data_IF_997896754304
#
_entry.id   IF_997896754304
#
_cell.length_a   1.000
_cell.length_b   1.000
_cell.length_c   1.000
_cell.angle_alpha   90.00
_cell.angle_beta   90.00
_cell.angle_gamma   90.00
#
_symmetry.space_group_name_H-M   'P 1'
#
loop_
_entity.id
_entity.type
_entity.pdbx_description
1 polymer ?
#
# COMPACT_ATOMS: atom_id res chain seq x y z
N UNK A 1 -0.69 23.15 -4.20
CA UNK A 1 0.80 23.59 -3.52
C UNK A 1 1.89 23.37 -4.53
N UNK A 2 1.92 22.42 -5.68
CA UNK A 2 2.79 22.54 -6.80
C UNK A 2 3.39 23.78 -7.18
N UNK A 3 4.90 23.48 -7.07
CA UNK A 3 5.66 24.48 -7.51
C UNK A 3 5.86 25.77 -6.07
N UNK A 4 4.68 25.82 -5.23
CA UNK A 4 5.33 26.22 -4.29
C UNK A 4 6.73 25.98 -3.43
N UNK A 5 6.91 27.57 -2.62
CA UNK A 5 8.08 26.73 -1.97
C UNK A 5 7.61 27.27 0.02
N UNK A 6 8.40 26.09 0.58
CA UNK A 6 8.52 26.12 2.06
C UNK A 6 9.47 26.34 2.45
N UNK A 7 10.06 26.93 3.28
CA UNK A 7 11.71 27.15 3.65
C UNK A 7 12.47 27.03 2.56
N UNK A 8 13.37 25.97 2.86
CA UNK A 8 14.26 25.62 1.63
C UNK A 8 13.77 24.76 0.63
N UNK A 9 12.49 24.50 0.59
CA UNK A 9 11.78 22.73 0.09
C UNK A 9 11.02 23.91 -1.12
N UNK A 10 11.38 23.20 -2.88
CA UNK A 10 10.10 23.47 -3.65
C UNK A 10 9.61 22.06 -3.75
N UNK A 11 7.88 21.97 -3.53
CA UNK A 11 7.07 21.34 -3.84
C UNK A 11 7.24 20.97 -5.22
N UNK A 12 7.60 19.39 -5.87
CA UNK A 12 7.26 19.10 -7.30
C UNK A 12 5.89 18.35 -7.86
N UNK A 13 5.55 17.33 -6.82
CA UNK A 13 4.41 16.63 -7.06
C UNK A 13 3.61 15.72 -5.26
N UNK A 14 2.22 15.98 -5.68
CA UNK A 14 2.00 15.19 -4.54
C UNK A 14 2.12 13.54 -4.77
N UNK A 15 2.08 12.87 -3.59
CA UNK A 15 2.37 11.34 -3.47
C UNK A 15 1.10 10.46 -2.41
N UNK A 16 0.49 11.50 -1.77
CA UNK A 16 -0.25 10.63 -0.95
C UNK A 16 -1.66 11.85 -0.36
N UNK A 17 -2.33 11.70 -0.15
CA UNK A 17 -3.49 12.44 1.02
C UNK A 17 -3.76 12.15 2.46
N UNK A 18 -3.88 12.19 3.27
CA UNK A 18 -4.31 11.22 4.63
C UNK A 18 -5.47 12.54 5.37
N UNK A 19 -5.86 12.11 6.52
CA UNK A 19 -7.24 12.83 6.98
C UNK A 19 -6.60 14.09 7.82
N UNK A 20 -4.86 14.16 7.63
CA UNK A 20 -4.80 15.04 8.49
C UNK A 20 -3.53 15.92 7.54
N UNK A 21 -3.03 15.62 6.54
CA UNK A 21 -2.02 15.87 6.28
C UNK A 21 -1.78 15.49 4.75
N UNK A 22 -1.31 16.28 3.68
CA UNK A 22 -0.87 16.03 2.52
C UNK A 22 0.30 16.02 2.18
N UNK A 23 0.71 14.74 1.10
CA UNK A 23 2.29 14.36 1.42
C UNK A 23 3.07 14.72 -0.25
N UNK A 24 3.96 15.87 -0.37
CA UNK A 24 4.70 15.83 -1.32
C UNK A 24 5.81 15.55 -1.08
N UNK A 25 6.41 14.83 -2.70
CA UNK A 25 7.75 15.07 -3.37
C UNK A 25 8.34 16.62 -3.27
N UNK A 26 9.28 17.24 -2.63
CA UNK A 26 10.50 18.25 -3.02
C UNK A 26 11.17 18.35 -3.41
N UNK A 27 12.38 19.44 -3.60
CA UNK A 27 13.62 19.29 -3.36
C UNK A 27 14.31 20.40 -3.00
N UNK A 28 15.31 20.17 -2.03
CA UNK A 28 15.75 21.18 -1.49
C UNK A 28 16.51 22.63 -2.34
N UNK A 29 16.21 23.65 -2.26
CA UNK A 29 16.69 25.21 -3.05
C UNK A 29 17.81 25.25 -2.99
N UNK A 30 18.66 25.42 -1.53
CA UNK A 30 20.14 24.98 -1.39
C UNK A 30 21.12 24.24 -0.71
N UNK A 31 21.58 24.08 -0.17
CA UNK A 31 22.84 23.48 0.66
C UNK A 31 22.65 23.40 1.47
N UNK A 32 22.13 22.63 2.96
CA UNK A 32 21.63 22.73 4.24
C UNK A 32 23.17 21.49 4.61
N UNK A 33 23.40 22.02 6.14
CA UNK A 33 24.28 20.88 7.01
C UNK A 33 24.60 19.81 6.22
N UNK A 34 23.47 19.46 5.78
CA UNK A 34 22.74 17.92 6.19
C UNK A 34 22.50 17.07 4.48
N UNK A 35 22.06 18.31 3.82
CA UNK A 35 21.45 17.79 2.21
C UNK A 35 22.06 18.95 1.23
N UNK A 36 22.78 18.46 0.06
CA UNK A 36 23.00 19.37 -0.82
C UNK A 36 21.71 19.89 -1.66
N UNK A 37 22.20 20.44 -2.72
CA UNK A 37 21.03 21.42 -3.18
C UNK A 37 20.36 20.33 -4.24
N UNK A 38 18.99 20.87 -4.71
CA UNK A 38 18.18 19.33 -5.54
C UNK A 38 18.58 17.84 -4.96
N UNK A 39 18.64 18.22 -3.91
CA UNK A 39 17.98 16.78 -2.86
C UNK A 39 16.68 16.24 -2.65
N UNK A 40 16.37 15.44 -3.15
CA UNK A 40 14.85 14.80 -2.81
C UNK A 40 14.31 14.54 -1.68
N UNK A 41 12.86 15.59 -1.26
CA UNK A 41 12.58 15.57 0.13
C UNK A 41 11.33 14.49 0.01
N UNK A 42 10.70 13.98 1.12
CA UNK A 42 9.13 14.30 1.39
C UNK A 42 8.77 15.40 2.14
N UNK A 43 7.82 16.29 2.00
CA UNK A 43 7.63 16.61 2.86
C UNK A 43 5.49 16.38 3.14
N UNK A 44 5.74 16.39 4.57
CA UNK A 44 3.89 15.80 5.34
C UNK A 44 3.48 17.49 5.75
N UNK A 45 2.69 17.94 5.09
CA UNK A 45 2.45 18.97 5.14
C UNK A 45 0.97 19.04 5.67
N UNK A 46 0.85 19.81 6.90
CA UNK A 46 -0.46 19.47 7.63
C UNK A 46 -1.99 20.21 6.46
N UNK A 47 -2.73 19.77 6.60
CA UNK A 47 -3.95 20.17 5.78
C UNK A 47 -4.60 21.67 6.62
N UNK A 48 -4.97 22.16 5.79
CA UNK A 48 -5.16 23.65 5.65
C UNK A 48 -6.46 23.87 6.28
N UNK A 49 -7.73 22.63 6.52
CA UNK A 49 -8.63 22.15 7.35
C UNK A 49 -8.56 22.38 8.78
N UNK A 50 -6.78 22.18 9.13
CA UNK A 50 -6.73 21.74 10.54
C UNK A 50 -5.59 22.86 10.81
N UNK A 51 -5.06 23.42 10.04
CA UNK A 51 -4.62 24.79 10.49
C UNK A 51 -4.60 25.78 11.82
N UNK A 52 -5.91 25.75 12.06
CA UNK A 52 -6.06 26.57 13.02
C UNK A 52 -6.50 25.39 14.42
N UNK A 53 -6.42 23.78 14.32
CA UNK A 53 -6.65 22.94 15.06
C UNK A 53 -5.30 22.84 16.08
N UNK A 54 -5.41 23.50 17.50
CA UNK A 54 -4.29 23.31 18.46
C UNK A 54 -3.85 21.96 18.43
N UNK A 55 -4.96 20.91 18.40
CA UNK A 55 -4.43 19.48 19.03
C UNK A 55 -3.73 18.78 17.89
N UNK A 56 -4.44 18.82 16.84
CA UNK A 56 -3.96 18.55 15.43
C UNK A 56 -2.03 19.39 15.31
N UNK A 57 -1.85 20.32 15.25
CA UNK A 57 -0.77 20.89 15.38
C UNK A 57 0.02 20.28 16.68
N UNK A 58 -0.70 20.33 18.07
CA UNK A 58 0.18 19.56 18.85
C UNK A 58 0.67 18.01 18.62
N UNK A 59 0.60 17.04 17.55
CA UNK A 59 0.40 15.82 17.33
C UNK A 59 1.59 15.79 16.20
N UNK A 60 1.30 17.05 15.39
CA UNK A 60 2.89 17.14 14.53
C UNK A 60 3.91 17.17 15.30
N UNK A 61 4.24 18.43 16.01
CA UNK A 61 5.29 18.54 17.01
C UNK A 61 5.66 17.09 17.60
N UNK A 62 4.59 16.70 18.45
CA UNK A 62 5.11 15.43 19.05
C UNK A 62 6.04 14.94 18.22
N UNK A 63 4.73 14.42 16.63
CA UNK A 63 5.51 13.51 15.28
C UNK A 63 6.79 13.80 15.80
N UNK A 64 7.08 15.20 15.10
CA UNK A 64 8.80 15.54 15.09
C UNK A 64 9.61 15.30 15.74
N UNK A 65 9.15 15.29 16.98
CA UNK A 65 9.81 14.96 18.08
C UNK A 65 10.35 13.67 18.69
N UNK A 66 9.75 12.56 18.09
CA UNK A 66 9.77 11.59 17.89
C UNK A 66 10.69 10.89 17.24
N UNK A 67 10.47 11.32 15.65
CA UNK A 67 11.06 10.76 14.61
C UNK A 67 12.86 12.05 14.90
N UNK A 68 12.74 12.84 15.34
CA UNK A 68 13.91 12.93 15.52
C UNK A 68 15.08 12.24 16.22
N UNK A 69 14.66 11.48 17.06
CA UNK A 69 15.08 10.53 17.77
C UNK A 69 15.60 9.00 17.17
N UNK A 70 15.38 8.78 16.05
CA UNK A 70 14.64 7.56 15.12
C UNK A 70 15.79 7.81 14.16
N UNK A 71 17.18 7.01 14.04
CA UNK A 71 18.19 7.17 13.10
C UNK A 71 18.50 5.37 12.80
N UNK A 72 17.92 4.88 11.79
CA UNK A 72 18.03 3.88 11.72
C UNK A 72 18.26 3.48 10.15
N UNK A 73 19.05 2.35 9.52
CA UNK A 73 19.03 1.89 7.94
C UNK A 73 17.62 1.46 7.79
N UNK A 74 16.71 1.28 8.68
CA UNK A 74 15.60 0.65 8.01
C UNK A 74 14.61 1.33 8.18
N UNK A 75 14.57 3.13 8.71
CA UNK A 75 13.82 3.92 9.36
C UNK A 75 13.86 5.02 8.09
N UNK A 76 12.73 5.58 7.66
CA UNK A 76 13.17 6.42 6.66
C UNK A 76 13.41 7.80 7.69
N UNK A 77 14.52 8.48 7.47
CA UNK A 77 15.24 9.39 8.16
C UNK A 77 14.25 10.77 7.98
N UNK A 78 14.30 11.48 9.28
CA UNK A 78 13.84 12.55 9.36
C UNK A 78 15.15 13.89 9.43
N UNK A 79 14.67 14.64 8.67
CA UNK A 79 16.02 16.09 8.38
C UNK A 79 15.37 17.47 9.60
N UNK A 80 13.82 17.68 9.28
CA UNK A 80 14.06 18.93 9.62
C UNK A 80 11.96 18.83 10.20
N UNK A 81 11.50 19.93 10.95
CA UNK A 81 10.45 20.50 11.20
C UNK A 81 9.88 21.80 10.68
N UNK A 82 9.30 22.06 10.21
CA UNK A 82 8.75 23.50 9.71
C UNK A 82 7.36 24.18 10.40
N UNK A 83 7.76 24.86 11.48
CA UNK A 83 6.14 25.31 12.26
C UNK A 83 6.41 26.56 12.27
N UNK A 84 5.53 27.14 11.17
CA UNK A 84 5.25 28.82 10.69
C UNK A 84 4.03 28.98 10.76
N UNK A 85 3.64 30.34 10.45
CA UNK A 85 2.22 31.00 10.36
C UNK A 85 1.60 30.29 8.93
N UNK A 86 2.41 29.60 7.67
CA UNK A 86 2.01 28.89 6.78
C UNK A 86 1.32 27.39 7.15
N UNK A 87 1.86 26.57 7.98
CA UNK A 87 1.50 25.77 8.71
C UNK A 87 2.71 24.75 9.11
N UNK A 88 2.06 23.26 9.81
CA UNK A 88 3.45 22.62 10.37
C UNK A 88 3.78 22.09 8.93
N UNK A 89 4.83 21.12 9.00
CA UNK A 89 5.55 20.25 8.17
C UNK A 89 6.77 19.45 8.53
N UNK A 90 6.58 18.17 8.16
CA UNK A 90 7.85 17.42 8.76
C UNK A 90 8.60 17.21 6.79
N UNK A 91 9.72 16.90 7.21
CA UNK A 91 10.80 16.62 6.49
C UNK A 91 11.71 15.42 6.50
N UNK A 92 11.23 14.63 5.12
CA UNK A 92 11.81 13.59 5.64
C UNK A 92 11.94 12.80 4.48
N UNK A 93 13.49 11.97 4.64
CA UNK A 93 14.09 10.79 3.30
C UNK A 93 12.84 10.26 2.15
N UNK A 94 13.48 11.67 1.27
CA UNK A 94 12.68 10.48 -0.24
C UNK A 94 13.30 8.74 -0.46
N UNK A 95 12.57 8.14 -0.49
CA UNK A 95 12.46 6.67 -0.38
C UNK A 95 12.67 6.29 -2.01
N UNK A 96 13.32 6.04 -2.70
CA UNK A 96 13.30 5.25 -3.98
C UNK A 96 12.49 4.08 -4.15
N UNK A 97 11.79 3.61 -3.85
CA UNK A 97 11.13 2.18 -4.12
C UNK A 97 9.57 2.11 -4.44
N UNK A 98 8.99 0.73 -4.04
CA UNK A 98 7.60 0.53 -4.34
C UNK A 98 6.95 0.02 -2.90
N UNK A 99 5.86 1.01 -2.67
CA UNK A 99 5.18 0.82 -1.39
C UNK A 99 4.66 -0.94 -1.00
N UNK A 100 4.89 -1.56 -0.22
CA UNK A 100 4.43 -3.15 -0.22
C UNK A 100 2.85 -3.44 -0.34
N UNK A 101 2.24 -2.38 -0.22
CA UNK A 101 0.66 -2.69 -0.76
C UNK A 101 0.64 -2.46 -2.31
N UNK A 102 1.21 -1.75 -3.04
CA UNK A 102 1.34 -1.60 -4.71
C UNK A 102 2.13 -3.03 -4.36
N UNK A 103 3.22 -3.55 -4.00
CA UNK A 103 3.64 -4.71 -4.43
C UNK A 103 2.58 -5.85 -4.79
N UNK A 104 1.74 -5.90 -3.22
CA UNK A 104 0.66 -6.85 -3.19
C UNK A 104 -0.41 -6.86 -4.04
N UNK A 105 -0.81 -5.77 -4.31
CA UNK A 105 -1.89 -5.06 -5.39
C UNK A 105 -1.64 -5.48 -6.64
N UNK A 106 -0.32 -5.84 -7.16
CA UNK A 106 0.24 -6.02 -8.31
C UNK A 106 0.21 -7.30 -8.92
N UNK A 107 0.94 -7.86 -7.43
CA UNK A 107 1.86 -9.48 -7.44
C UNK A 107 0.81 -10.56 -6.92
N UNK A 108 -0.34 -10.32 -6.08
CA UNK A 108 -0.43 -11.31 -5.02
C UNK A 108 0.49 -11.23 -3.98
N UNK A 109 0.42 -12.79 -3.29
CA UNK A 109 1.64 -12.98 -2.51
C UNK A 109 2.74 -13.05 -2.98
N UNK A 110 3.75 -12.63 -2.32
CA UNK A 110 5.55 -12.18 -2.37
C UNK A 110 5.79 -14.15 -2.16
N UNK A 111 7.34 -13.85 -2.91
CA UNK A 111 7.83 -14.99 -2.92
C UNK A 111 8.11 -15.32 -0.96
N UNK A 112 8.31 -16.99 -0.25
CA UNK A 112 8.60 -16.58 0.88
C UNK A 112 9.75 -15.79 1.41
N UNK A 113 10.65 -16.05 0.52
CA UNK A 113 11.77 -15.70 1.31
C UNK A 113 12.08 -13.78 0.99
N UNK A 114 11.39 -13.39 0.12
CA UNK A 114 11.36 -11.97 0.15
C UNK A 114 9.93 -11.37 0.77
N UNK A 115 8.84 -12.51 1.17
CA UNK A 115 8.15 -11.58 3.03
C UNK A 115 8.91 -11.72 3.51
N UNK A 116 9.62 -12.70 4.50
CA UNK A 116 10.66 -12.75 5.12
C UNK A 116 11.47 -11.96 5.20
N UNK A 117 12.12 -11.94 4.74
CA UNK A 117 13.29 -10.61 4.37
C UNK A 117 12.99 -9.11 4.47
N UNK A 118 12.27 -8.78 4.28
CA UNK A 118 10.72 -7.09 4.04
C UNK A 118 10.24 -7.31 5.72
N UNK A 119 10.04 -8.71 6.39
CA UNK A 119 9.42 -8.93 7.57
C UNK A 119 10.94 -8.54 8.97
N UNK A 120 12.05 -8.92 8.72
CA UNK A 120 12.96 -8.99 8.97
C UNK A 120 13.61 -7.65 9.15
N UNK A 121 13.75 -6.83 8.02
CA UNK A 121 13.72 -5.34 7.80
C UNK A 121 12.89 -4.85 8.91
N UNK A 122 11.75 -4.89 9.21
CA UNK A 122 10.68 -4.15 10.05
C UNK A 122 11.11 -4.40 11.27
N UNK A 123 10.89 -6.26 11.81
CA UNK A 123 11.31 -6.10 13.10
C UNK A 123 12.52 -5.49 13.67
N UNK A 124 13.78 -5.17 12.66
CA UNK A 124 15.41 -4.86 12.91
C UNK A 124 14.74 -3.05 13.22
N UNK A 125 13.86 -2.70 12.67
CA UNK A 125 13.16 -1.17 12.87
C UNK A 125 12.41 -1.34 14.36
N UNK A 126 11.84 -2.09 14.35
CA UNK A 126 10.73 -2.29 15.84
C UNK A 126 12.00 -2.38 16.76
N UNK A 127 12.51 -3.29 16.73
CA UNK A 127 14.04 -3.57 17.92
C UNK A 127 14.43 -2.34 18.35
N UNK A 128 15.13 -1.57 17.20
CA UNK A 128 15.73 -0.06 17.74
C UNK A 128 14.57 0.85 18.07
N UNK A 129 13.70 0.71 17.61
CA UNK A 129 12.42 2.02 18.34
C UNK A 129 11.99 1.23 19.13
N UNK A 130 11.64 -0.02 19.77
CA UNK A 130 11.11 -0.46 21.11
C UNK A 130 12.45 0.28 22.13
N UNK A 131 13.65 -0.06 21.86
CA UNK A 131 14.91 -0.04 22.53
C UNK A 131 14.58 1.32 23.40
N UNK A 132 13.50 2.28 22.25
CA UNK A 132 13.80 3.93 22.63
C UNK A 132 12.34 3.87 23.76
N UNK A 133 11.69 3.16 23.52
CA UNK A 133 10.73 3.51 24.52
C UNK A 133 9.29 3.94 22.90
N UNK A 134 9.89 3.61 21.79
CA UNK A 134 8.93 4.10 20.90
C UNK A 134 8.23 3.47 20.12
N UNK A 135 6.88 2.94 19.80
CA UNK A 135 6.02 2.31 19.32
C UNK A 135 5.50 2.91 17.84
N UNK A 136 5.54 1.53 17.18
CA UNK A 136 4.91 2.38 15.77
C UNK A 136 3.38 2.36 15.54
N UNK A 137 2.54 1.39 15.97
CA UNK A 137 1.47 2.06 16.03
C UNK A 137 0.37 1.87 14.74
N UNK A 138 1.65 1.75 13.61
CA UNK A 138 0.36 2.02 12.01
C UNK A 138 1.23 1.18 11.53
N UNK A 139 1.69 -0.22 11.74
CA UNK A 139 2.46 -0.79 10.92
C UNK A 139 1.40 -1.57 10.05
N UNK A 140 1.00 -1.24 8.83
CA UNK A 140 0.68 -1.94 7.20
C UNK A 140 1.47 -2.11 6.13
N UNK A 141 1.18 -2.37 4.75
CA UNK A 141 2.25 -2.72 3.54
C UNK A 141 2.54 -1.26 3.01
N UNK A 142 1.13 -0.34 3.16
CA UNK A 142 1.50 1.08 2.57
C UNK A 142 2.43 1.58 3.35
N UNK A 143 3.01 1.37 4.63
CA UNK A 143 4.37 1.92 5.56
C UNK A 143 5.43 1.39 5.61
N UNK A 144 5.70 0.36 4.18
CA UNK A 144 6.70 -0.47 4.05
C UNK A 144 7.42 0.07 2.69
N UNK A 145 8.15 0.79 2.55
CA UNK A 145 8.61 0.80 1.34
C UNK A 145 9.96 -0.05 0.87
N UNK A 146 9.56 -0.31 -0.48
CA UNK A 146 10.94 -1.92 -0.50
C UNK A 146 11.99 -1.41 -1.68
N UNK A 147 12.65 -1.35 -1.04
CA UNK A 147 13.55 -0.29 -2.49
C UNK A 147 14.55 -0.93 -3.44
N UNK A 148 14.97 -0.85 -4.23
CA UNK A 148 15.55 -1.67 -5.26
C UNK A 148 16.30 -2.66 -5.23
N UNK A 149 17.86 -2.38 -4.56
CA UNK A 149 18.36 -3.61 -3.48
C UNK A 149 17.93 -4.60 -2.93
N UNK A 150 16.34 -3.95 -2.22
CA UNK A 150 15.92 -5.40 -1.65
C UNK A 150 15.57 -4.92 -0.10
N UNK A 151 16.37 -3.90 -0.07
CA UNK A 151 16.34 -3.38 1.59
C UNK A 151 14.84 -2.75 1.90
N UNK A 152 13.99 -2.45 2.79
CA UNK A 152 13.13 -2.11 3.57
C UNK A 152 13.01 -0.65 4.50
N UNK A 153 12.60 0.34 3.96
CA UNK A 153 12.34 1.41 4.78
C UNK A 153 11.13 1.31 5.68
N UNK A 154 10.89 1.85 6.84
CA UNK A 154 9.53 2.19 7.70
C UNK A 154 9.11 3.41 7.90
N UNK A 155 7.82 3.70 7.39
CA UNK A 155 7.59 4.90 7.27
C UNK A 155 6.24 4.95 7.77
N UNK A 156 6.04 6.69 8.62
CA UNK A 156 5.08 6.99 9.19
C UNK A 156 4.96 6.10 10.78
N UNK A 157 6.00 6.40 11.85
CA UNK A 157 5.36 5.87 12.67
C UNK A 157 3.85 7.03 13.17
N UNK A 158 2.80 5.96 13.70
CA UNK A 158 1.42 6.37 14.33
C UNK A 158 1.48 6.96 15.32
N UNK A 159 2.05 7.78 15.58
CA UNK A 159 1.96 8.84 16.71
C UNK A 159 1.33 9.60 17.00
N UNK A 160 0.14 10.15 15.25
CA UNK A 160 -1.07 10.79 15.40
C UNK A 160 -2.36 10.16 16.01
N UNK A 161 -2.30 8.71 15.86
CA UNK A 161 -3.32 8.02 17.07
C UNK A 161 -3.12 7.74 17.94
N UNK A 162 -2.32 8.90 19.04
CA UNK A 162 -2.37 8.62 20.44
C UNK A 162 -3.07 10.06 20.52
N UNK A 163 -4.43 9.11 21.00
CA UNK A 163 -5.50 10.27 21.88
C UNK A 163 -5.05 11.15 23.00
N UNK A 164 -4.53 12.24 23.37
CA UNK A 164 -4.59 13.05 24.63
C UNK A 164 -5.59 13.58 25.03
N UNK A 165 -6.70 13.09 25.99
CA UNK A 165 -7.77 13.71 26.45
C UNK A 165 -8.35 12.42 27.16
N UNK A 166 -8.45 12.38 28.65
CA UNK A 166 -9.40 11.31 28.97
C UNK A 166 -11.14 11.77 28.96
N UNK A 167 -11.64 11.53 27.89
CA UNK A 167 -13.40 12.15 27.67
C UNK A 167 -13.65 10.46 27.63
N UNK A 168 -14.28 9.92 28.90
CA UNK A 168 -15.02 8.68 28.93
C UNK A 168 -16.26 8.42 27.57
N UNK A 169 -15.95 7.64 27.00
CA UNK A 169 -17.36 6.73 26.72
C UNK A 169 -16.86 5.68 25.58
N UNK A 170 -16.98 4.63 25.60
CA UNK A 170 -16.93 3.20 24.76
C UNK A 170 -17.33 3.26 23.78
N UNK A 171 -16.56 4.10 22.76
CA UNK A 171 -16.79 4.50 21.21
C UNK A 171 -15.53 5.31 20.18
N UNK A 172 -14.26 3.83 20.21
CA UNK A 172 -12.91 5.18 20.31
C UNK A 172 -12.56 4.74 18.54
N UNK A 173 -12.96 3.91 17.90
CA UNK A 173 -12.99 3.64 17.01
C UNK A 173 -13.78 4.40 15.62
N UNK A 174 -14.88 4.83 16.02
CA UNK A 174 -15.90 5.49 15.01
C UNK A 174 -15.55 7.13 15.46
N UNK A 175 -14.96 8.12 14.43
CA UNK A 175 -15.67 9.52 14.30
C UNK A 175 -16.85 10.14 14.49
N UNK A 176 -17.37 10.84 15.12
CA UNK A 176 -19.06 11.34 15.31
C UNK A 176 -19.80 11.53 13.88
N UNK A 177 -18.89 11.06 12.54
CA UNK A 177 -19.21 11.08 11.19
C UNK A 177 -19.79 9.40 10.87
N UNK A 178 -19.01 8.56 12.48
CA UNK A 178 -19.46 6.88 11.29
C UNK A 178 -18.19 6.27 10.59
N UNK A 179 -16.87 7.22 10.41
CA UNK A 179 -15.77 6.60 10.01
C UNK A 179 -14.70 6.33 10.65
N UNK A 180 -14.42 4.58 10.21
CA UNK A 180 -13.02 4.43 11.28
C UNK A 180 -11.80 5.29 10.88
N UNK A 181 -11.25 5.90 12.06
CA UNK A 181 -9.72 6.32 11.48
C UNK A 181 -8.93 5.47 11.38
N UNK A 182 -8.59 4.88 9.90
CA UNK A 182 -7.32 4.39 9.87
C UNK A 182 -8.27 2.74 9.23
N UNK A 183 -7.00 1.86 8.63
CA UNK A 183 -7.56 0.34 8.16
C UNK A 183 -7.61 -0.81 9.56
N UNK A 184 -8.35 -1.25 9.51
CA UNK A 184 -8.41 -1.71 11.11
C UNK A 184 -7.87 -3.67 10.93
N UNK A 185 -7.59 -3.52 9.52
CA UNK A 185 -7.61 -4.81 9.36
C UNK A 185 -6.04 -5.32 10.59
N UNK A 186 -5.48 -4.34 10.41
CA UNK A 186 -3.80 -4.79 10.61
C UNK A 186 -4.00 -4.20 12.39
N UNK A 187 -5.35 -4.21 13.03
CA UNK A 187 -4.91 -3.44 14.03
C UNK A 187 -4.76 -4.37 15.09
N UNK A 188 -4.32 -4.83 16.41
CA UNK A 188 -4.37 -5.64 17.32
C UNK A 188 -5.28 -5.81 18.37
N UNK A 189 -5.95 -6.73 18.81
CA UNK A 189 -7.34 -6.31 19.67
C UNK A 189 -7.21 -5.79 20.56
N UNK A 190 -5.98 -5.19 21.44
CA UNK A 190 -5.58 -4.18 22.60
C UNK A 190 -6.08 -2.81 21.77
N UNK A 191 -5.26 -2.64 20.74
CA UNK A 191 -5.73 -1.40 20.22
C UNK A 191 -6.73 -1.40 19.76
N UNK A 192 -7.64 -2.30 19.15
CA UNK A 192 -9.04 -1.99 18.93
C UNK A 192 -9.95 -1.27 20.31
N UNK A 193 -9.66 -2.27 21.08
CA UNK A 193 -10.35 -2.23 22.29
C UNK A 193 -9.89 -0.81 23.01
N UNK A 194 -8.71 -0.60 23.33
CA UNK A 194 -8.35 0.52 24.39
C UNK A 194 -6.52 0.74 23.21
N UNK A 195 -6.88 1.97 22.46
CA UNK A 195 -5.89 2.40 22.13
C UNK A 195 -4.31 3.02 22.54
N UNK A 196 -4.74 3.16 24.27
CA UNK A 196 -3.89 4.00 25.17
C UNK A 196 -2.60 2.63 25.27
N UNK A 197 -3.30 1.24 25.55
CA UNK A 197 -3.03 0.39 26.09
C UNK A 197 -2.05 -0.56 24.30
N UNK A 198 -1.85 0.09 23.33
CA UNK A 198 -1.34 -0.03 22.45
C UNK A 198 0.20 0.19 22.74
N UNK A 199 1.20 -1.06 22.46
CA UNK A 199 2.64 -1.22 22.97
C UNK A 199 3.58 -2.08 22.11
N UNK A 200 4.31 -2.63 22.14
CA UNK A 200 5.71 -2.89 20.91
C UNK A 200 5.20 -3.78 20.91
N UNK A 201 4.04 -4.93 21.74
CA UNK A 201 2.88 -6.40 21.57
C UNK A 201 2.09 -6.15 19.98
N UNK A 202 1.60 -4.66 20.38
CA UNK A 202 0.72 -4.36 18.84
C UNK A 202 1.25 -4.28 18.04
N UNK A 203 2.78 -4.05 17.59
CA UNK A 203 3.88 -3.93 16.53
C UNK A 203 4.06 -4.99 16.06
N UNK A 204 4.29 -6.12 16.73
CA UNK A 204 4.52 -8.06 16.81
C UNK A 204 3.18 -7.86 15.85
N UNK A 205 2.30 -8.24 16.54
CA UNK A 205 0.68 -8.53 15.82
C UNK A 205 1.03 -8.16 14.97
N UNK A 206 0.90 -6.79 14.38
CA UNK A 206 0.76 -5.91 13.31
C UNK A 206 1.70 -6.41 11.86
N UNK A 207 2.91 -6.70 12.62
CA UNK A 207 4.20 -7.30 11.97
C UNK A 207 3.60 -8.63 11.89
N UNK A 208 3.14 -9.89 12.21
CA UNK A 208 2.41 -10.71 11.95
C UNK A 208 1.13 -10.99 10.72
N UNK A 209 0.48 -9.77 10.96
CA UNK A 209 -0.78 -9.95 9.95
C UNK A 209 0.14 -9.42 8.59
N UNK A 210 0.80 -8.33 8.41
CA UNK A 210 1.38 -8.05 7.29
C UNK A 210 2.30 -9.28 6.55
N UNK A 211 2.75 -9.81 7.69
CA UNK A 211 3.59 -11.36 6.78
C UNK A 211 3.04 -12.27 6.34
N UNK A 212 1.74 -12.53 7.09
CA UNK A 212 0.41 -13.13 6.66
C UNK A 212 0.19 -13.30 5.58
N UNK A 213 -0.41 -11.55 5.24
CA UNK A 213 -0.43 -11.02 3.76
C UNK A 213 0.62 -11.20 2.57
N UNK A 214 1.43 -10.38 3.02
CA UNK A 214 2.79 -11.02 2.15
C UNK A 214 3.01 -12.34 1.30
N UNK A 215 2.58 -13.68 2.64
CA UNK A 215 2.86 -14.97 1.96
C UNK A 215 1.45 -15.19 1.08
N UNK A 216 0.08 -14.96 1.97
CA UNK A 216 -0.86 -15.70 1.39
C UNK A 216 -1.74 -14.83 0.06
N UNK A 217 -1.19 -13.09 -0.07
CA UNK A 217 -1.61 -12.02 -1.07
C UNK A 217 -3.07 -12.04 -0.37
N UNK A 218 -3.75 -12.25 0.81
CA UNK A 218 -4.80 -12.37 1.02
C UNK A 218 -4.71 -11.37 2.86
N UNK A 219 -5.39 -11.10 3.42
CA UNK A 219 -6.38 -10.49 4.87
C UNK A 219 -6.36 -11.39 5.65
N UNK A 220 -5.62 -12.01 6.56
CA UNK A 220 -6.24 -13.05 7.45
C UNK A 220 -7.69 -12.45 8.15
N UNK A 221 -8.25 -11.38 8.46
CA UNK A 221 -9.27 -11.12 8.69
C UNK A 221 -9.98 -9.88 7.27
N UNK A 222 -11.08 -10.67 6.80
CA UNK A 222 -11.71 -9.59 5.53
C UNK A 222 -13.09 -9.96 6.18
N UNK A 223 -14.25 -8.70 6.10
CA UNK A 223 -15.30 -8.38 6.47
C UNK A 223 -15.51 -7.24 5.91
N UNK A 224 -16.90 -6.98 5.25
CA UNK A 224 -17.71 -5.77 5.07
C UNK A 224 -18.24 -5.32 6.05
N UNK A 225 -18.36 -5.86 7.19
CA UNK A 225 -19.02 -5.24 8.15
C UNK A 225 -17.86 -5.24 9.33
N UNK A 226 -17.99 -3.90 9.71
CA UNK A 226 -16.46 -3.85 10.83
C UNK A 226 -17.26 -4.85 12.13
N UNK A 227 -18.25 -4.60 12.41
CA UNK A 227 -18.20 -5.65 13.89
C UNK A 227 -18.13 -7.11 13.45
N UNK A 228 -18.32 -7.80 12.60
CA UNK A 228 -17.63 -9.14 12.42
C UNK A 228 -16.12 -8.86 12.15
N UNK A 229 -15.77 -7.86 11.76
CA UNK A 229 -14.09 -7.79 11.39
C UNK A 229 -13.45 -7.44 12.00
N UNK A 230 -14.10 -6.92 13.22
CA UNK A 230 -13.77 -6.78 15.19
C UNK A 230 -13.78 -8.31 15.91
N UNK A 231 -14.99 -8.65 15.76
CA UNK A 231 -15.28 -9.75 16.76
C UNK A 231 -14.02 -11.18 15.68
N UNK A 232 -13.92 -10.94 14.37
CA UNK A 232 -12.83 -12.55 14.08
C UNK A 232 -11.72 -11.77 14.12
N UNK A 233 -11.22 -10.46 14.40
CA UNK A 233 -10.02 -10.03 14.87
C UNK A 233 -9.52 -10.63 16.76
N UNK A 234 -10.82 -10.34 17.55
CA UNK A 234 -10.97 -10.87 19.08
C UNK A 234 -10.85 -12.14 18.85
N UNK A 235 -11.84 -12.99 18.41
CA UNK A 235 -11.57 -14.19 18.28
C UNK A 235 -10.31 -15.25 17.63
N UNK A 236 -9.24 -14.41 16.79
CA UNK A 236 -8.69 -15.09 15.78
C UNK A 236 -8.95 -15.62 14.93
N UNK A 237 -10.24 -15.43 14.03
CA UNK A 237 -10.46 -16.21 13.44
C UNK A 237 -10.52 -16.22 12.24
N UNK A 238 -9.35 -17.22 11.02
CA UNK A 238 -8.51 -16.89 10.42
C UNK A 238 -8.25 -18.20 9.54
N UNK A 239 -7.93 -18.26 8.16
CA UNK A 239 -7.72 -19.63 7.67
C UNK A 239 -6.22 -19.47 8.02
N UNK A 240 -5.28 -20.84 7.88
CA UNK A 240 -3.64 -21.11 8.64
C UNK A 240 -3.28 -20.67 6.88
N UNK A 241 -2.52 -20.58 7.21
CA UNK A 241 -1.54 -19.49 5.59
C UNK A 241 -1.04 -20.62 5.02
N UNK A 242 -1.01 -21.65 5.15
CA UNK A 242 -0.95 -23.46 4.29
C UNK A 242 -1.86 -23.48 4.05
N UNK A 243 -3.12 -23.44 4.40
CA UNK A 243 -4.60 -23.75 3.55
C UNK A 243 -4.76 -22.42 2.27
N UNK A 244 -4.17 -21.92 2.36
CA UNK A 244 -4.12 -20.48 1.21
C UNK A 244 -3.09 -20.81 0.16
N UNK A 245 -1.76 -20.93 0.81
CA UNK A 245 -0.77 -21.19 0.38
C UNK A 245 0.66 -22.48 0.52
N UNK A 246 0.29 -23.66 -0.10
CA UNK A 246 1.33 -24.82 0.65
C UNK A 246 2.49 -24.99 0.58
N UNK A 247 3.07 -23.81 -0.48
CA UNK A 247 4.62 -24.08 -0.05
C UNK A 247 4.74 -23.09 1.49
N UNK A 248 4.05 -22.67 1.75
CA UNK A 248 4.14 -22.22 3.61
C UNK A 248 4.50 -23.46 4.53
N UNK A 249 4.99 -23.63 4.72
CA UNK A 249 5.47 -25.04 5.69
C UNK A 249 4.81 -25.17 6.89
N UNK A 250 4.97 -25.87 7.80
CA UNK A 250 4.45 -25.39 9.47
C UNK A 250 4.82 -25.01 9.82
N UNK A 251 5.81 -24.76 10.32
CA UNK A 251 6.98 -24.01 11.02
C UNK A 251 6.80 -22.73 10.82
N UNK A 252 7.10 -21.86 9.87
CA UNK A 252 6.79 -21.00 9.24
C UNK A 252 5.25 -20.36 9.54
N UNK A 253 4.01 -21.53 9.25
CA UNK A 253 3.06 -21.27 9.98
C UNK A 253 2.58 -20.88 11.35
N UNK A 254 3.27 -21.40 12.22
CA UNK A 254 3.44 -21.87 13.44
C UNK A 254 3.75 -19.84 14.14
N UNK A 255 5.27 -19.71 13.51
CA UNK A 255 5.77 -18.47 13.91
C UNK A 255 4.68 -17.39 13.15
N UNK A 256 4.14 -17.45 11.99
CA UNK A 256 2.88 -16.07 11.49
C UNK A 256 2.04 -16.13 13.01
N UNK A 257 1.66 -17.64 13.28
CA UNK A 257 0.29 -17.38 14.01
C UNK A 257 0.55 -17.20 15.32
N UNK A 258 1.54 -17.12 15.93
CA UNK A 258 1.88 -17.19 17.09
C UNK A 258 2.53 -15.21 17.17
N UNK A 259 2.99 -14.80 16.02
CA UNK A 259 2.48 -13.01 16.09
C UNK A 259 1.40 -13.07 16.09
N UNK A 260 0.68 -13.41 15.84
CA UNK A 260 -1.01 -12.77 15.37
C UNK A 260 -1.95 -13.53 16.75
N UNK A 261 -1.15 -13.96 17.52
CA UNK A 261 -2.27 -14.36 18.81
C UNK A 261 -3.01 -13.65 19.33
N UNK A 262 -4.15 -13.69 19.50
CA UNK A 262 -4.98 -12.84 20.25
C UNK A 262 -4.74 -12.13 21.32
N UNK A 263 -4.36 -13.14 22.48
CA UNK A 263 -4.10 -12.77 23.81
C UNK A 263 -2.42 -12.24 23.51
N UNK A 264 -2.15 -11.06 24.24
CA UNK A 264 -0.60 -10.87 23.83
C UNK A 264 0.62 -11.54 24.51
N UNK A 265 -0.27 -12.42 25.88
CA UNK A 265 1.14 -13.21 26.75
C UNK A 265 1.36 -14.42 25.81
N UNK A 266 0.61 -15.08 24.80
CA UNK A 266 1.23 -15.84 23.73
C UNK A 266 1.64 -15.07 22.74
N UNK A 267 2.33 -14.16 22.48
CA UNK A 267 2.95 -13.45 21.50
C UNK A 267 4.17 -13.92 21.69
N UNK A 268 4.99 -13.45 20.81
CA UNK A 268 6.30 -12.96 21.10
C UNK A 268 6.75 -12.06 21.84
N UNK A 269 7.47 -12.19 23.07
CA UNK A 269 7.51 -11.23 23.84
C UNK A 269 8.58 -10.03 23.55
N UNK A 270 9.30 -9.64 22.55
CA UNK A 270 9.88 -8.66 22.07
C UNK A 270 9.73 -8.74 20.10
N UNK A 271 10.21 -7.63 19.69
CA UNK A 271 10.83 -8.28 17.98
C UNK A 271 11.38 -8.93 17.43
N UNK A 272 12.68 -8.59 18.78
CA UNK A 272 13.77 -9.21 18.66
C UNK A 272 13.72 -10.89 18.64
N UNK A 273 12.41 -11.63 19.30
CA UNK A 273 12.30 -12.93 19.76
C UNK A 273 11.96 -12.81 18.18
N UNK A 274 11.04 -12.26 17.58
CA UNK A 274 10.17 -12.70 16.45
C UNK A 274 10.88 -12.63 14.88
N UNK A 275 12.44 -11.32 15.37
CA UNK A 275 13.18 -11.80 14.28
C UNK A 275 13.78 -13.10 14.33
N UNK A 276 14.25 -13.57 15.54
CA UNK A 276 15.20 -14.52 15.93
C UNK A 276 14.69 -15.75 15.39
N UNK A 277 13.30 -15.94 15.55
CA UNK A 277 12.86 -17.41 14.69
C UNK A 277 12.39 -17.40 13.24
N UNK A 278 12.56 -15.81 12.93
CA UNK A 278 12.61 -16.21 11.04
C UNK A 278 13.97 -15.72 10.75
N UNK A 279 14.85 -15.83 11.36
CA UNK A 279 16.21 -15.90 11.11
C UNK A 279 16.74 -17.25 11.44
N UNK A 280 16.25 -18.08 12.34
CA UNK A 280 16.48 -19.39 12.70
C UNK A 280 15.61 -20.39 11.73
N UNK A 281 14.75 -20.17 11.32
CA UNK A 281 13.87 -20.74 10.18
C UNK A 281 14.91 -21.09 8.98
N UNK A 282 15.21 -19.01 8.46
CA UNK A 282 15.47 -19.07 7.21
C UNK A 282 16.93 -19.94 7.47
N UNK A 283 17.94 -20.41 8.01
CA UNK A 283 18.75 -21.37 8.60
C UNK A 283 18.39 -22.77 8.18
N UNK A 284 17.48 -22.86 8.91
CA UNK A 284 17.07 -24.37 8.83
C UNK A 284 16.76 -25.03 7.39
N UNK A 285 16.44 -23.36 6.06
CA UNK A 285 15.73 -24.02 4.92
C UNK A 285 17.25 -24.18 3.93
N UNK A 286 17.36 -25.67 3.34
CA UNK A 286 18.12 -25.65 2.14
C UNK A 286 18.43 -25.00 1.87
N UNK A 287 19.73 -24.22 1.43
CA UNK A 287 20.01 -23.20 0.94
C UNK A 287 19.78 -23.63 -0.65
N UNK A 288 18.66 -22.93 -1.28
CA UNK A 288 18.27 -23.44 -2.67
C UNK A 288 19.53 -22.98 -3.75
N UNK A 289 20.34 -24.27 -4.03
CA UNK A 289 21.12 -23.74 -5.02
C UNK A 289 20.67 -23.01 -5.94
N UNK A 290 21.37 -21.36 -6.12
CA UNK A 290 21.32 -20.67 -7.32
C UNK A 290 20.53 -21.03 -8.49
N UNK A 291 19.08 -21.22 -8.40
CA UNK A 291 18.69 -21.80 -9.82
C UNK A 291 20.08 -21.82 -10.66
N UNK A 292 20.29 -22.24 -11.52
CA UNK A 292 21.39 -22.15 -12.74
C UNK A 292 20.04 -21.51 -13.90
N UNK A 293 19.83 -20.38 -13.90
CA UNK A 293 19.28 -20.09 -15.18
C UNK A 293 20.03 -21.08 -15.85
N UNK A 294 19.18 -22.17 -16.27
CA UNK A 294 19.50 -22.99 -17.77
C UNK A 294 19.28 -21.62 -18.80
N UNK A 295 20.48 -21.74 -19.61
CA UNK A 295 20.62 -20.55 -20.81
C UNK A 295 19.99 -21.20 -21.63
N UNK A 296 18.49 -20.70 -22.14
CA UNK A 296 17.44 -21.20 -22.86
C UNK A 296 18.30 -21.63 -24.32
N UNK A 297 19.05 -22.61 -24.41
CA UNK A 297 19.59 -23.03 -25.75
C UNK A 297 18.82 -22.32 -26.84
N UNK A 298 19.28 -21.55 -27.28
CA UNK A 298 18.40 -20.82 -28.78
C UNK A 298 18.72 -22.06 -30.01
N UNK A 299 18.31 -23.17 -29.78
CA UNK A 299 17.72 -23.89 -31.26
C UNK A 299 17.75 -22.93 -32.24
N UNK A 300 18.43 -22.65 -32.91
CA UNK A 300 18.85 -22.36 -34.66
C UNK A 300 17.39 -23.40 -35.33
N UNK A 301 16.50 -22.65 -35.79
CA UNK A 301 15.16 -23.21 -36.70
C UNK A 301 15.80 -24.29 -37.79
N UNK A 302 15.50 -25.44 -37.23
CA UNK A 302 15.68 -26.87 -37.96
C UNK A 302 15.08 -26.38 -39.59
N UNK A 303 15.28 -26.15 -40.53
CA UNK A 303 14.12 -25.82 -41.85
C UNK A 303 13.54 -27.05 -42.47
N UNK A 304 13.24 -27.97 -41.93
CA UNK A 304 12.49 -29.02 -42.64
C UNK A 304 11.29 -30.00 -41.50
N UNK A 305 10.77 -29.26 -40.78
CA UNK A 305 9.38 -30.00 -40.52
C UNK A 305 7.91 -29.34 -41.03
N UNK A 306 7.03 -29.93 -40.95
CA UNK A 306 6.28 -29.52 -41.83
C UNK A 306 5.14 -28.54 -40.63
N UNK A 307 4.86 -27.60 -40.80
CA UNK A 307 4.07 -26.68 -40.32
C UNK A 307 2.55 -27.28 -39.98
N UNK A 308 2.61 -27.92 -39.16
CA UNK A 308 0.77 -28.16 -38.60
C UNK A 308 0.18 -26.78 -38.20
N UNK A 309 -0.37 -25.92 -38.97
CA UNK A 309 -1.50 -25.15 -38.85
C UNK A 309 -2.47 -25.35 -37.04
N UNK A 310 -1.68 -24.63 -36.64
CA UNK A 310 -2.85 -24.16 -35.49
C UNK A 310 -3.93 -23.76 -35.50
N UNK A 311 -4.88 -24.33 -35.28
CA UNK A 311 -6.15 -24.14 -35.06
C UNK A 311 -6.39 -22.62 -34.59
N UNK A 312 -7.46 -21.70 -35.02
CA UNK A 312 -7.02 -20.28 -34.62
C UNK A 312 -7.94 -20.63 -33.24
N UNK A 313 -7.25 -20.33 -31.70
CA UNK A 313 -7.85 -20.03 -30.46
C UNK A 313 -8.73 -18.87 -30.50
N UNK A 314 -9.89 -19.29 -29.46
CA UNK A 314 -11.19 -18.26 -30.12
C UNK A 314 -10.60 -17.09 -29.42
N UNK A 315 -11.54 -16.49 -30.32
CA UNK A 315 -11.22 -14.78 -29.60
C UNK A 315 -11.58 -14.60 -28.37
N UNK A 316 -10.74 -13.70 -27.30
CA UNK A 316 -10.65 -13.28 -26.43
C UNK A 316 -11.91 -12.13 -25.96
N UNK A 317 -12.59 -11.99 -25.21
CA UNK A 317 -13.80 -11.04 -25.49
C UNK A 317 -13.78 -10.33 -23.88
N UNK A 318 -13.22 -8.92 -24.11
CA UNK A 318 -13.32 -7.93 -22.79
C UNK A 318 -14.37 -7.20 -22.71
N UNK A 319 -14.17 -7.18 -21.37
CA UNK A 319 -15.24 -6.33 -20.33
C UNK A 319 -15.22 -5.57 -19.78
N UNK A 320 -15.54 -4.03 -19.38
CA UNK A 320 -15.25 -3.17 -18.05
C UNK A 320 -16.76 -3.74 -17.49
N UNK A 321 -16.31 -4.04 -15.83
CA UNK A 321 -17.49 -4.40 -15.47
C UNK A 321 -17.38 -3.48 -13.69
N UNK A 322 -18.38 -2.26 -13.74
CA UNK A 322 -18.70 -1.38 -12.33
C UNK A 322 -18.26 -2.52 -10.87
N UNK A 323 -17.29 -1.90 -10.33
CA UNK A 323 -16.60 -2.34 -9.06
C UNK A 323 -17.81 -1.88 -8.35
N UNK A 324 -18.83 -1.34 -8.21
CA UNK A 324 -19.72 -1.27 -7.47
C UNK A 324 -20.97 -2.68 -7.50
N UNK A 325 -20.89 -3.17 -6.84
CA UNK A 325 -22.29 -4.30 -7.12
C UNK A 325 -23.64 -3.91 -7.28
N UNK A 326 -24.08 -2.74 -6.73
CA UNK A 326 -25.53 -2.19 -7.00
C UNK A 326 -26.23 -1.35 -8.60
N UNK A 327 -24.86 -1.07 -9.28
CA UNK A 327 -25.03 -0.53 -10.43
C UNK A 327 -25.22 -1.64 -11.96
N UNK A 328 -24.84 -2.69 -11.10
CA UNK A 328 -24.68 -3.70 -12.16
C UNK A 328 -24.42 -3.73 -13.98
N UNK A 329 -23.33 -2.36 -14.06
CA UNK A 329 -22.84 -2.18 -15.38
C UNK A 329 -21.54 -2.93 -16.10
N UNK A 330 -21.84 -3.11 -17.23
CA UNK A 330 -21.12 -4.25 -17.56
C UNK A 330 -21.03 -3.43 -19.43
N UNK A 331 -19.68 -3.08 -19.47
CA UNK A 331 -19.95 -2.74 -20.96
C UNK A 331 -18.60 -3.31 -21.57
N UNK A 332 -19.13 -4.36 -23.16
CA UNK A 332 -18.37 -5.54 -23.75
C UNK A 332 -17.41 -3.89 -24.52
N UNK A 333 -16.13 -4.51 -24.65
CA UNK A 333 -14.72 -3.91 -25.00
C UNK A 333 -14.50 -4.93 -26.32
N UNK A 334 -15.33 -4.45 -27.55
CA UNK A 334 -15.03 -5.20 -29.36
C UNK A 334 -15.02 -3.85 -30.01
N UNK A 335 -13.85 -4.01 -30.56
CA UNK A 335 -13.41 -3.07 -32.19
C UNK A 335 -11.90 -2.08 -31.70
N UNK A 336 -11.64 -1.32 -32.39
CA UNK A 336 -10.40 -0.85 -32.64
C UNK A 336 -10.51 0.41 -31.85
N UNK A 337 -11.65 1.14 -31.60
CA UNK A 337 -11.57 2.48 -31.31
C UNK A 337 -12.93 2.40 -30.40
N UNK A 338 -12.79 2.30 -29.05
CA UNK A 338 -14.05 1.81 -27.72
C UNK A 338 -13.61 3.41 -27.18
N UNK A 339 -14.71 4.34 -27.51
CA UNK A 339 -14.64 5.87 -26.93
C UNK A 339 -15.29 5.96 -25.31
N UNK A 340 -14.87 6.61 -24.37
CA UNK A 340 -15.25 6.39 -22.80
C UNK A 340 -15.48 7.88 -22.75
N UNK A 341 -16.46 8.22 -21.81
CA UNK A 341 -16.67 9.35 -22.25
C UNK A 341 -18.44 9.63 -21.48
N UNK A 342 -18.87 10.71 -21.36
CA UNK A 342 -20.24 11.31 -21.31
C UNK A 342 -21.11 11.99 -21.87
N UNK A 343 -20.33 11.94 -23.01
CA UNK A 343 -21.01 12.08 -24.37
C UNK A 343 -21.91 11.14 -24.94
N UNK A 344 -22.91 11.15 -25.32
CA UNK A 344 -23.83 10.25 -25.74
C UNK A 344 -23.20 9.81 -26.90
N UNK A 345 -22.61 10.27 -27.57
CA UNK A 345 -21.44 9.78 -29.17
C UNK A 345 -20.86 8.61 -28.52
N UNK A 346 -20.24 8.69 -27.23
CA UNK A 346 -19.24 7.47 -26.87
C UNK A 346 -19.84 6.32 -26.88
N UNK A 347 -18.78 5.43 -27.48
CA UNK A 347 -19.22 4.16 -27.36
C UNK A 347 -19.97 3.66 -25.74
N UNK A 348 -18.65 3.94 -24.88
CA UNK A 348 -19.55 3.59 -23.35
C UNK A 348 -19.68 5.40 -23.11
N UNK A 349 -20.89 5.03 -22.50
CA UNK A 349 -20.90 5.88 -21.90
C UNK A 349 -21.21 6.30 -20.87
N UNK A 350 -20.57 7.53 -19.74
CA UNK A 350 -20.46 7.36 -18.42
C UNK A 350 -21.37 8.70 -18.35
N UNK A 351 -22.14 8.64 -17.49
CA UNK A 351 -23.39 9.98 -17.27
C UNK A 351 -23.20 10.18 -15.91
N UNK A 352 -21.65 10.82 -15.79
CA UNK A 352 -20.87 11.38 -14.55
C UNK A 352 -20.31 12.78 -14.80
N UNK A 353 -20.53 14.02 -13.57
CA UNK A 353 -20.14 15.03 -13.42
C UNK A 353 -18.43 14.93 -13.89
N UNK A 354 -17.83 13.97 -13.23
CA UNK A 354 -16.21 13.97 -13.24
C UNK A 354 -15.78 13.27 -14.16
N UNK A 355 -16.49 12.90 -15.07
CA UNK A 355 -16.17 12.19 -16.83
C UNK A 355 -16.25 13.78 -17.61
N UNK A 356 -15.40 13.35 -18.50
CA UNK A 356 -14.75 14.45 -20.00
C UNK A 356 -15.98 13.67 -20.80
N UNK A 357 -16.79 14.53 -21.57
CA UNK A 357 -17.56 14.24 -22.97
C UNK A 357 -16.85 13.58 -23.28
N UNK A 358 -15.71 13.75 -24.05
CA UNK A 358 -14.61 12.57 -24.39
C UNK A 358 -13.31 12.28 -23.63
N UNK A 359 -13.18 11.15 -22.72
CA UNK A 359 -12.36 11.17 -21.66
C UNK A 359 -11.38 10.05 -21.74
N UNK A 360 -11.95 8.99 -22.34
CA UNK A 360 -10.60 7.86 -22.51
C UNK A 360 -10.57 7.03 -24.04
N UNK A 361 -9.29 6.39 -24.49
CA UNK A 361 -9.89 5.82 -25.79
C UNK A 361 -9.94 4.22 -25.35
N UNK A 362 -10.34 3.28 -25.61
CA UNK A 362 -10.02 1.88 -25.41
C UNK A 362 -9.28 1.35 -26.99
N UNK A 363 -8.50 0.60 -26.94
CA UNK A 363 -8.49 -0.06 -28.35
C UNK A 363 -7.76 -1.47 -28.12
N UNK A 364 -8.93 -2.38 -28.82
CA UNK A 364 -8.94 -3.81 -28.92
C UNK A 364 -8.96 -4.32 -29.69
N UNK A 365 -8.24 -5.09 -30.39
CA UNK A 365 -7.89 -5.81 -31.57
C UNK A 365 -7.27 -7.66 -31.26
N UNK A 366 -9.07 -8.31 -32.13
CA UNK A 366 -7.93 -9.67 -31.88
C UNK A 366 -7.30 -10.48 -30.68
N UNK A 367 -6.77 -11.05 -30.31
CA UNK A 367 -6.30 -11.52 -29.16
C UNK A 367 -5.02 -10.51 -28.23
N UNK A 368 -5.17 -9.45 -29.11
CA UNK A 368 -4.36 -8.57 -28.06
C UNK A 368 -4.75 -7.74 -26.85
N UNK A 369 -4.33 -7.44 -25.31
CA UNK A 369 -4.48 -6.99 -24.53
C UNK A 369 -4.91 -5.55 -24.76
N UNK A 370 -6.00 -4.97 -24.30
CA UNK A 370 -6.75 -3.70 -24.63
C UNK A 370 -5.62 -2.90 -24.39
N UNK A 371 -5.49 -1.58 -24.68
CA UNK A 371 -4.73 -0.58 -24.78
C UNK A 371 -5.89 0.85 -24.23
N UNK A 372 -5.63 1.26 -23.25
CA UNK A 372 -6.34 2.43 -22.90
C UNK A 372 -5.55 3.67 -23.06
N UNK A 373 -5.94 4.89 -23.15
CA UNK A 373 -5.35 6.33 -23.56
C UNK A 373 -6.31 7.31 -23.22
N UNK A 374 -5.78 8.11 -22.23
CA UNK A 374 -6.75 9.61 -21.83
C UNK A 374 -6.55 10.46 -23.01
N UNK A 375 -7.67 10.66 -23.04
CA UNK A 375 -7.85 12.15 -24.03
C UNK A 375 -7.84 13.13 -23.57
N UNK A 376 -6.79 13.45 -22.43
CA UNK A 376 -6.21 14.68 -22.19
C UNK A 376 -7.42 15.43 -20.99
N UNK A 377 -8.40 14.11 -20.25
CA UNK A 377 -9.29 14.65 -20.11
C UNK A 377 -9.24 15.29 -18.60
N UNK A 378 -10.19 16.15 -18.14
CA UNK A 378 -10.36 17.26 -17.21
C UNK A 378 -9.55 16.85 -15.93
N UNK A 379 -10.42 15.57 -15.77
CA UNK A 379 -9.87 15.25 -14.17
C UNK A 379 -8.98 13.12 -13.98
N UNK A 380 -8.58 13.41 -15.50
CA UNK A 380 -7.26 12.17 -15.41
C UNK A 380 -7.76 10.63 -15.59
N UNK A 381 -7.56 9.33 -16.19
CA UNK A 381 -7.63 8.12 -16.31
C UNK A 381 -6.60 7.55 -15.19
N UNK A 382 -7.26 6.71 -14.71
CA UNK A 382 -6.00 5.93 -13.87
C UNK A 382 -6.60 4.76 -13.86
N UNK A 383 -5.34 3.63 -13.83
CA UNK A 383 -5.23 2.25 -14.14
C UNK A 383 -5.01 2.06 -12.41
N UNK A 384 -5.32 0.58 -11.69
CA UNK A 384 -4.96 0.96 -10.20
C UNK A 384 -4.56 1.77 -8.97
N UNK A 385 -5.45 3.04 -9.42
CA UNK A 385 -4.88 4.35 -8.90
C UNK A 385 -3.26 4.66 -9.08
N UNK A 386 -2.96 4.61 -10.09
CA UNK A 386 -2.07 5.42 -11.36
C UNK A 386 -2.61 6.02 -12.18
N UNK A 387 -2.55 7.58 -12.26
CA UNK A 387 -2.84 8.12 -13.63
C UNK A 387 -1.67 7.99 -14.53
N UNK A 388 -2.79 7.68 -16.18
CA UNK A 388 -2.34 7.44 -17.11
C UNK A 388 -2.67 8.11 -18.10
N UNK A 389 -1.61 8.42 -18.99
CA UNK A 389 -1.70 8.68 -20.66
C UNK A 389 -1.77 7.76 -21.06
N UNK A 390 -1.08 6.57 -21.41
CA UNK A 390 -1.55 5.51 -21.86
C UNK A 390 -1.10 3.92 -21.60
N UNK A 391 -1.97 3.40 -21.52
CA UNK A 391 -1.49 2.05 -20.63
C UNK A 391 -2.15 0.69 -21.44
N UNK A 392 -1.28 -0.62 -21.54
CA UNK A 392 -2.06 -1.73 -21.86
C UNK A 392 -2.58 -2.10 -21.08
N UNK A 393 -3.85 -2.99 -20.95
CA UNK A 393 -4.79 -3.06 -19.55
C UNK A 393 -4.56 -4.77 -19.54
N UNK A 394 -4.59 -5.52 -18.24
CA UNK A 394 -4.44 -6.54 -17.71
C UNK A 394 -5.99 -7.09 -17.31
N UNK A 395 -6.43 -8.27 -17.45
CA UNK A 395 -7.38 -8.91 -17.11
C UNK A 395 -7.31 -8.64 -15.14
N UNK A 396 -8.55 -8.15 -14.83
CA UNK A 396 -8.34 -7.53 -13.07
C UNK A 396 -7.89 -6.57 -13.08
N UNK A 397 -7.84 -5.47 -14.15
CA UNK A 397 -7.01 -3.76 -13.80
C UNK A 397 -8.56 -3.08 -13.25
N UNK A 398 -8.40 -2.29 -12.19
CA UNK A 398 -9.40 -1.43 -11.69
C UNK A 398 -8.81 -0.10 -13.06
N UNK A 399 -9.85 0.24 -14.01
CA UNK A 399 -9.83 1.41 -14.34
C UNK A 399 -11.08 2.23 -13.96
N UNK A 400 -10.36 3.62 -13.51
CA UNK A 400 -11.37 4.58 -13.03
C UNK A 400 -11.00 5.85 -14.00
N UNK A 401 -12.38 6.35 -14.48
CA UNK A 401 -12.53 7.41 -15.15
C UNK A 401 -12.76 8.90 -14.45
N UNK A 402 -11.58 9.68 -14.10
CA UNK A 402 -11.88 10.65 -13.51
C UNK A 402 -11.87 10.60 -11.87
N UNK A 403 -12.17 12.05 -11.25
CA UNK A 403 -11.55 12.04 -9.87
C UNK A 403 -12.83 11.05 -8.99
N UNK A 404 -13.52 10.71 -9.12
CA UNK A 404 -15.02 9.90 -8.53
C UNK A 404 -14.85 8.52 -8.31
N UNK A 405 -14.27 7.69 -7.47
CA UNK A 405 -14.53 6.33 -6.98
C UNK A 405 -16.13 5.35 -7.96
N UNK A 406 -16.79 6.40 -7.69
CA UNK A 406 -18.15 5.88 -8.81
C UNK A 406 -18.03 5.12 -9.91
N UNK A 407 -16.83 6.17 -10.53
CA UNK A 407 -16.59 5.76 -11.95
C UNK A 407 -15.34 4.85 -12.33
N UNK A 408 -15.31 3.48 -11.59
CA UNK A 408 -14.40 2.35 -11.47
C UNK A 408 -14.80 1.64 -11.79
N UNK A 409 -14.11 0.42 -12.65
CA UNK A 409 -14.77 -0.75 -13.37
C UNK A 409 -13.27 -1.41 -13.56
N UNK A 410 -13.97 -3.06 -13.74
CA UNK A 410 -12.70 -4.07 -13.56
C UNK A 410 -12.77 -4.07 -14.72
N UNK A 411 -11.55 -4.47 -15.68
CA UNK A 411 -11.32 -4.86 -16.87
C UNK A 411 -11.55 -7.00 -16.66
N UNK A 412 -12.26 -7.67 -17.49
CA UNK A 412 -12.39 -8.77 -17.00
C UNK A 412 -12.39 -9.40 -18.39
N UNK A 413 -11.58 -10.15 -18.92
CA UNK A 413 -11.49 -11.60 -19.83
C UNK A 413 -12.97 -12.32 -19.88
N UNK A 414 -13.02 -12.71 -21.43
CA UNK A 414 -14.51 -13.73 -20.91
C UNK A 414 -14.49 -14.90 -21.78
#
# INVERSE_FOLDING_TARGET
>A
MIGTVIGNYRIEREIGEGGMSHVYVGKTLAATEVLPPDFPVVLKVMSDELAGDVTARKRFVKEAQILSKLRHRYITRFYEFINNAQGAVLVMEFVEGTPVDILLSERGALPVSSAIAVCQCLLEALVYAHGKGITHRDIKPANLIKEKNGAVKVTDFGIAKIREGGGTTGQTVLTKSGFLLGTPHYMSPEQIREPKDAGAKSDIYSSGVVLYEMLTGALPFNSRSLPKLIDAIYRGDKQAPRALRPEVDAELEQIVLKAMHPRMDQRFETAREFFEALEEYNARQPIAAPTKLQPVAREAPDATAPVKKKEPEPARHWSLVCVKPERNEKFPISGENVMVGRDRTCTIVLAHPAVSRRHARITAGGQAAPVLEDLQSANGTYVNNARIERVTLKAGDIVRFGADPACSYVLRDQ
#
